data_IF_375735254579
#
_entry.id   IF_375735254579
#
_cell.length_a   1.000
_cell.length_b   1.000
_cell.length_c   1.000
_cell.angle_alpha   90.00
_cell.angle_beta   90.00
_cell.angle_gamma   90.00
#
_symmetry.space_group_name_H-M   'P 1'
#
loop_
_entity.id
_entity.type
_entity.pdbx_description
1 polymer ?
#
# COMPACT_ATOMS: atom_id res chain seq x y z
N UNK A 1 10.78 -20.93 10.42
CA UNK A 1 9.65 -20.90 9.05
C UNK A 1 8.49 -20.71 10.18
N UNK A 2 8.05 -21.08 11.12
CA UNK A 2 6.94 -20.86 11.90
C UNK A 2 7.08 -19.63 13.28
N UNK A 3 8.17 -19.30 13.17
CA UNK A 3 8.36 -17.96 14.06
C UNK A 3 8.25 -16.93 13.46
N UNK A 4 8.93 -16.69 12.19
CA UNK A 4 8.34 -15.38 10.90
C UNK A 4 6.86 -15.65 10.44
N UNK A 5 6.44 -16.94 10.74
CA UNK A 5 4.39 -16.45 10.06
C UNK A 5 3.77 -16.16 11.42
N UNK A 6 4.27 -15.97 12.61
CA UNK A 6 3.77 -15.73 13.73
C UNK A 6 3.83 -14.36 14.25
N UNK A 7 5.02 -13.77 13.94
CA UNK A 7 5.97 -12.33 13.73
C UNK A 7 4.73 -11.87 12.71
N UNK A 8 4.30 -12.33 11.69
CA UNK A 8 3.91 -11.46 10.55
C UNK A 8 2.02 -11.16 11.07
N UNK A 9 1.72 -12.03 11.71
CA UNK A 9 0.22 -12.22 11.92
C UNK A 9 0.33 -11.25 13.54
N UNK A 10 1.29 -11.24 14.26
CA UNK A 10 1.08 -10.08 14.76
C UNK A 10 1.56 -8.61 14.60
N UNK A 11 2.28 -8.42 13.63
CA UNK A 11 1.77 -7.16 12.97
C UNK A 11 0.82 -6.53 11.85
N UNK A 12 0.43 -7.53 11.37
CA UNK A 12 -1.39 -7.23 10.77
C UNK A 12 -2.49 -7.58 12.10
N UNK A 13 -2.00 -6.65 13.04
CA UNK A 13 -2.91 -6.14 14.46
C UNK A 13 -3.94 -5.50 14.31
N UNK A 14 -4.66 -5.35 15.57
CA UNK A 14 -6.42 -5.15 16.34
C UNK A 14 -6.04 -3.77 16.34
N UNK A 15 -4.33 -3.52 16.73
CA UNK A 15 -3.63 -1.52 16.72
C UNK A 15 -3.99 -1.04 15.55
N UNK A 16 -3.93 -1.70 14.17
CA UNK A 16 -4.16 -0.95 13.00
C UNK A 16 -5.68 -0.39 12.81
N UNK A 17 -6.64 -1.82 12.98
CA UNK A 17 -8.04 -1.08 13.16
C UNK A 17 -8.20 -0.07 14.08
N UNK A 18 -7.97 -0.35 15.31
CA UNK A 18 -8.21 0.52 16.49
C UNK A 18 -7.75 2.24 16.23
N UNK A 19 -6.85 2.24 15.65
CA UNK A 19 -6.15 3.53 14.70
C UNK A 19 -7.28 4.35 13.72
N UNK A 20 -7.82 3.19 12.96
CA UNK A 20 -8.57 3.53 11.71
C UNK A 20 -9.98 3.74 12.07
N UNK A 21 -10.17 2.77 13.18
CA UNK A 21 -11.68 3.78 13.58
C UNK A 21 -11.32 4.61 14.92
N UNK A 22 -10.66 5.28 15.08
CA UNK A 22 -10.16 6.42 15.62
C UNK A 22 -10.22 8.03 14.64
N UNK A 23 -9.65 7.24 13.55
CA UNK A 23 -9.50 8.46 12.37
C UNK A 23 -10.81 7.91 11.83
N UNK A 24 -11.62 7.53 11.27
CA UNK A 24 -12.88 7.01 10.71
C UNK A 24 -14.31 7.58 11.07
N UNK A 25 -13.92 7.46 12.33
CA UNK A 25 -15.34 7.34 13.24
C UNK A 25 -16.36 6.16 13.37
N UNK A 26 -16.12 5.14 12.09
CA UNK A 26 -16.46 3.90 12.07
C UNK A 26 -16.21 3.10 13.47
N UNK A 27 -17.30 1.57 13.44
CA UNK A 27 -17.57 1.08 14.50
C UNK A 27 -16.17 0.00 13.92
N UNK A 28 -15.35 -0.86 14.61
CA UNK A 28 -14.51 -1.64 14.38
C UNK A 28 -15.16 -2.67 12.87
N UNK A 29 -16.03 -3.33 13.59
CA UNK A 29 -16.82 -4.34 12.59
C UNK A 29 -16.41 -3.80 11.14
N UNK A 30 -17.01 -2.53 10.80
CA UNK A 30 -16.69 -1.67 9.86
C UNK A 30 -15.55 -1.20 8.92
N UNK A 31 -14.80 -1.15 9.67
CA UNK A 31 -13.11 -0.84 9.20
C UNK A 31 -12.63 -2.14 8.90
N UNK A 32 -12.85 -3.52 9.44
CA UNK A 32 -12.39 -4.05 9.52
C UNK A 32 -12.47 -5.12 7.71
N UNK A 33 -13.34 -4.70 6.92
CA UNK A 33 -14.49 -5.02 6.01
C UNK A 33 -14.14 -4.11 5.06
N UNK A 34 -13.88 -2.77 5.38
CA UNK A 34 -14.47 -1.79 4.49
C UNK A 34 -13.01 -1.32 3.88
N UNK A 35 -13.13 -1.34 2.43
CA UNK A 35 -12.36 -0.84 1.10
C UNK A 35 -11.56 0.31 1.76
N UNK A 36 -10.64 0.46 1.41
CA UNK A 36 -9.72 1.85 1.30
C UNK A 36 -10.33 2.65 1.12
N UNK A 37 -11.00 3.17 -0.05
CA UNK A 37 -11.54 3.85 -0.73
C UNK A 37 -13.01 4.46 0.38
N UNK A 38 -13.10 3.61 1.41
CA UNK A 38 -14.23 3.55 2.19
C UNK A 38 -13.95 4.25 3.62
N UNK A 39 -12.93 3.77 3.90
CA UNK A 39 -11.62 4.33 4.77
C UNK A 39 -11.94 5.83 5.15
N UNK A 40 -10.49 6.37 3.44
CA UNK A 40 -10.35 7.33 2.71
C UNK A 40 -11.49 8.79 3.44
N UNK A 41 -12.90 7.84 2.50
CA UNK A 41 -14.07 8.79 1.91
C UNK A 41 -14.63 9.59 3.61
N UNK A 42 -14.61 8.44 4.56
CA UNK A 42 -14.69 8.25 5.83
C UNK A 42 -14.09 9.40 6.89
N UNK A 43 -12.88 9.16 6.45
CA UNK A 43 -11.79 10.03 7.32
C UNK A 43 -11.70 11.94 6.31
N UNK A 44 -12.03 11.62 5.24
CA UNK A 44 -12.28 13.12 4.32
C UNK A 44 -13.62 14.01 4.89
N UNK A 45 -14.84 13.01 5.27
CA UNK A 45 -16.13 13.36 5.35
C UNK A 45 -15.78 14.34 6.87
N UNK A 46 -15.33 13.32 7.84
CA UNK A 46 -14.98 13.84 9.18
C UNK A 46 -14.06 15.03 9.19
N UNK A 47 -13.02 15.41 8.17
CA UNK A 47 -12.51 16.07 8.43
C UNK A 47 -12.84 17.57 7.45
N UNK A 48 -13.89 17.25 6.79
CA UNK A 48 -14.71 18.46 6.17
C UNK A 48 -15.87 18.93 7.35
N UNK A 49 -16.16 17.97 8.11
CA UNK A 49 -17.47 17.97 9.16
C UNK A 49 -16.30 19.03 10.64
N UNK A 50 -14.85 18.47 10.63
CA UNK A 50 -14.23 19.53 11.61
C UNK A 50 -13.82 20.97 10.83
N UNK A 51 -14.17 20.91 9.60
CA UNK A 51 -13.95 22.83 9.00
C UNK A 51 -15.04 23.18 8.76
N UNK A 52 -16.29 22.80 9.26
CA UNK A 52 -17.90 23.42 9.37
C UNK A 52 -17.92 23.06 7.53
N UNK A 53 -17.33 22.33 6.64
CA UNK A 53 -17.96 22.04 5.20
C UNK A 53 -18.83 21.09 5.03
N UNK A 54 -20.19 21.50 4.50
CA UNK A 54 -20.91 20.34 3.72
C UNK A 54 -20.23 19.88 2.88
N UNK A 55 -20.34 18.44 3.15
CA UNK A 55 -20.33 17.43 2.14
C UNK A 55 -21.20 16.90 1.48
N UNK A 56 -21.14 16.49 0.08
CA UNK A 56 -22.79 16.08 -0.64
C UNK A 56 -22.96 14.74 -0.16
N UNK A 57 -24.20 14.36 -0.59
CA UNK A 57 -24.95 12.94 0.16
C UNK A 57 -24.63 12.49 -1.31
N UNK A 58 -23.83 11.52 -1.47
CA UNK A 58 -23.69 10.24 -1.89
C UNK A 58 -23.69 10.96 -3.51
N UNK A 59 -22.76 11.34 -3.89
CA UNK A 59 -22.44 11.66 -5.03
C UNK A 59 -22.40 11.00 -6.15
N UNK A 60 -23.00 9.76 -6.44
CA UNK A 60 -23.39 8.69 -7.19
C UNK A 60 -23.50 9.93 -8.32
N UNK A 61 -22.98 10.57 -9.32
CA UNK A 61 -22.91 10.91 -10.28
C UNK A 61 -22.64 9.87 -11.46
N UNK A 62 -23.64 9.65 -13.16
CA UNK A 62 -23.31 9.33 -13.69
C UNK A 62 -21.90 10.02 -14.37
N UNK A 63 -20.73 9.89 -14.75
CA UNK A 63 -19.96 10.32 -15.74
C UNK A 63 -20.80 10.53 -17.01
N UNK A 64 -20.82 12.04 -17.51
CA UNK A 64 -21.34 12.29 -18.50
C UNK A 64 -20.72 11.74 -19.71
N UNK A 65 -20.77 11.63 -21.05
CA UNK A 65 -19.67 11.11 -22.15
C UNK A 65 -19.21 12.33 -22.23
N UNK A 66 -17.97 11.90 -22.01
CA UNK A 66 -16.23 12.90 -22.28
C UNK A 66 -16.03 12.68 -23.55
N UNK A 67 -15.61 14.02 -24.32
CA UNK A 67 -14.80 13.63 -25.61
C UNK A 67 -13.19 12.87 -25.49
N UNK A 68 -12.55 12.16 -26.78
CA UNK A 68 -12.14 11.69 -26.89
C UNK A 68 -10.43 12.90 -26.04
N UNK A 69 -10.67 13.57 -26.81
CA UNK A 69 -8.99 14.64 -26.15
C UNK A 69 -9.47 15.05 -25.07
N UNK A 70 -10.55 14.70 -24.19
CA UNK A 70 -10.74 15.06 -23.10
C UNK A 70 -10.01 13.62 -22.19
N UNK A 71 -10.56 13.36 -22.53
CA UNK A 71 -10.15 11.43 -22.16
C UNK A 71 -8.35 11.45 -21.95
N UNK A 72 -7.82 12.09 -23.07
CA UNK A 72 -6.06 12.29 -23.37
C UNK A 72 -5.80 12.95 -22.55
N UNK A 73 -6.67 13.93 -22.23
CA UNK A 73 -5.73 14.85 -20.87
C UNK A 73 -6.35 14.92 -19.64
N UNK A 74 -7.11 14.29 -19.06
CA UNK A 74 -7.77 13.95 -17.20
C UNK A 74 -7.46 12.53 -17.24
N UNK A 75 -7.20 11.22 -18.31
CA UNK A 75 -7.19 10.32 -17.84
C UNK A 75 -6.00 9.71 -18.52
N UNK A 76 -4.45 10.21 -18.51
CA UNK A 76 -3.29 9.67 -18.86
C UNK A 76 -2.71 8.19 -17.82
N UNK A 77 -3.45 8.02 -16.68
CA UNK A 77 -2.32 7.62 -15.92
C UNK A 77 -1.39 8.08 -15.15
N UNK A 78 -0.62 7.47 -14.27
CA UNK A 78 0.80 7.53 -14.11
C UNK A 78 1.97 7.60 -15.20
N UNK A 79 2.83 8.22 -15.06
CA UNK A 79 3.91 8.29 -15.71
C UNK A 79 4.56 6.49 -15.59
N UNK A 80 4.70 5.60 -16.02
CA UNK A 80 5.17 4.82 -16.01
C UNK A 80 6.77 4.52 -16.78
N UNK A 81 7.92 5.56 -16.20
CA UNK A 81 9.21 5.60 -16.22
C UNK A 81 9.59 3.88 -16.76
N UNK A 82 10.02 3.49 -17.67
CA UNK A 82 10.46 2.48 -18.07
C UNK A 82 11.92 2.57 -18.87
N UNK A 83 13.04 2.09 -17.49
CA UNK A 83 14.52 2.59 -17.39
C UNK A 83 15.09 1.62 -18.16
N UNK A 84 15.84 2.01 -19.47
CA UNK A 84 16.75 0.77 -20.22
C UNK A 84 17.39 -0.06 -19.20
N UNK A 85 17.28 -1.47 -20.19
CA UNK A 85 18.02 -2.92 -19.37
C UNK A 85 19.16 -2.48 -19.45
N UNK A 86 19.70 -2.13 -18.42
CA UNK A 86 21.14 -1.97 -18.26
C UNK A 86 21.20 -2.38 -16.66
N UNK A 87 22.78 -1.88 -16.24
CA UNK A 87 23.15 -2.51 -15.24
C UNK A 87 23.72 -1.14 -14.26
N UNK A 88 22.76 -0.61 -13.51
CA UNK A 88 22.62 0.38 -12.29
C UNK A 88 23.42 0.13 -11.20
N UNK A 89 24.38 1.23 -10.90
CA UNK A 89 25.16 1.07 -9.56
C UNK A 89 24.44 1.87 -8.69
N UNK A 90 24.52 1.44 -7.15
CA UNK A 90 23.81 2.55 -6.16
C UNK A 90 22.62 3.17 -5.89
N UNK A 91 21.59 1.85 -6.53
CA UNK A 91 19.92 1.84 -6.10
C UNK A 91 19.82 1.25 -4.76
N UNK A 92 19.65 2.13 -4.04
CA UNK A 92 19.25 1.44 -2.93
C UNK A 92 17.97 1.56 -2.19
N UNK A 93 16.55 1.12 -3.03
CA UNK A 93 15.76 0.82 -2.38
C UNK A 93 15.46 -0.91 -2.12
N UNK A 94 15.38 -1.55 -1.00
CA UNK A 94 14.81 -3.05 -0.49
C UNK A 94 14.28 -3.38 -1.72
N UNK A 95 13.12 -3.32 -2.22
CA UNK A 95 12.79 -3.50 -3.21
C UNK A 95 13.35 -3.87 -4.29
N UNK A 96 14.18 -3.12 -5.00
CA UNK A 96 15.63 -3.42 -6.11
C UNK A 96 16.44 -4.55 -5.57
N UNK A 97 16.85 -4.55 -4.23
CA UNK A 97 17.75 -5.29 -3.83
C UNK A 97 17.44 -7.04 -4.19
N UNK A 98 15.74 -7.11 -3.70
CA UNK A 98 15.05 -8.02 -3.99
C UNK A 98 14.62 -8.52 -5.13
N UNK A 99 14.65 -7.73 -5.90
CA UNK A 99 14.22 -7.95 -7.38
C UNK A 99 15.39 -8.15 -8.29
N UNK A 100 16.79 -7.44 -7.71
CA UNK A 100 17.78 -9.05 -8.44
C UNK A 100 18.36 -10.03 -7.69
N UNK A 101 17.79 -10.52 -6.69
CA UNK A 101 17.65 -11.89 -6.85
C UNK A 101 16.23 -12.63 -6.68
N UNK A 102 15.57 -12.22 -8.05
CA UNK A 102 14.31 -12.52 -8.69
C UNK A 102 13.53 -13.32 -7.68
N UNK A 103 13.42 -12.22 -6.61
CA UNK A 103 11.98 -12.05 -5.34
C UNK A 103 11.09 -10.62 -5.62
N UNK A 104 10.28 -11.24 -6.41
CA UNK A 104 9.11 -10.12 -6.73
C UNK A 104 8.66 -9.68 -5.39
N UNK A 105 8.58 -8.26 -4.72
CA UNK A 105 7.74 -7.96 -4.01
C UNK A 105 6.77 -6.80 -3.87
N UNK A 106 6.12 -6.31 -3.46
CA UNK A 106 5.21 -4.81 -3.48
C UNK A 106 5.89 -3.63 -2.46
N UNK A 107 6.19 -2.61 -3.26
CA UNK A 107 6.63 -1.70 -2.17
C UNK A 107 6.05 -0.41 -2.26
N UNK A 108 5.82 0.47 -1.27
CA UNK A 108 5.19 1.67 -1.29
C UNK A 108 4.07 1.70 -0.01
N UNK A 109 3.19 2.55 -0.07
CA UNK A 109 2.17 2.54 1.24
C UNK A 109 1.06 1.82 1.37
N UNK A 110 1.25 0.83 0.19
CA UNK A 110 0.04 -0.19 0.39
C UNK A 110 -1.10 0.55 0.67
N UNK A 111 -1.86 1.38 0.16
CA UNK A 111 -2.68 1.99 0.51
C UNK A 111 -2.85 2.64 1.94
N UNK A 112 -2.38 2.54 2.86
CA UNK A 112 -1.66 2.74 3.89
C UNK A 112 -1.21 3.93 4.47
N UNK A 113 -1.12 4.75 3.65
CA UNK A 113 -0.52 5.85 3.65
C UNK A 113 -0.70 7.09 4.70
N UNK A 114 -2.22 7.08 5.59
CA UNK A 114 -2.50 7.50 6.76
C UNK A 114 -1.96 7.23 8.05
N UNK A 115 -1.59 5.65 7.79
CA UNK A 115 -0.45 4.83 8.78
C UNK A 115 0.85 5.09 9.04
N UNK A 116 1.32 4.92 7.69
CA UNK A 116 2.75 5.41 7.19
C UNK A 116 3.19 7.08 7.78
N UNK A 117 2.05 7.68 7.42
CA UNK A 117 2.49 9.06 8.34
C UNK A 117 2.60 9.05 9.82
N UNK A 118 1.85 8.71 10.62
CA UNK A 118 2.01 8.58 11.40
C UNK A 118 3.07 7.50 12.42
N UNK A 119 3.34 7.02 11.29
CA UNK A 119 4.76 6.23 12.35
C UNK A 119 5.95 6.76 11.44
N UNK A 120 5.68 8.22 10.52
CA UNK A 120 7.05 8.72 10.30
C UNK A 120 7.96 7.46 9.35
N UNK A 121 7.16 7.00 8.25
CA UNK A 121 7.39 6.09 7.60
C UNK A 121 7.41 6.17 5.90
N UNK A 122 8.81 6.49 5.26
CA UNK A 122 8.81 6.64 4.22
C UNK A 122 7.67 5.89 3.28
N UNK A 123 7.61 4.65 3.29
CA UNK A 123 7.11 3.10 2.72
C UNK A 123 7.91 1.85 2.71
N UNK A 124 6.83 0.78 3.01
CA UNK A 124 7.27 -0.37 3.39
C UNK A 124 7.39 -1.19 2.21
N UNK A 125 8.12 -2.89 2.16
CA UNK A 125 7.93 -3.60 1.42
C UNK A 125 7.30 -4.91 1.99
N UNK A 126 6.87 -5.67 0.90
CA UNK A 126 5.60 -6.48 1.76
C UNK A 126 5.94 -7.24 0.57
N UNK A 127 6.45 -8.89 1.15
CA UNK A 127 6.01 -9.99 0.71
C UNK A 127 4.88 -10.44 0.57
N UNK A 128 4.34 -11.21 -0.58
CA UNK A 128 2.32 -11.46 -0.73
C UNK A 128 2.43 -12.72 -1.31
N UNK A 129 2.78 -14.36 -0.78
CA UNK A 129 2.87 -15.58 -0.95
C UNK A 129 1.42 -15.47 -1.78
N UNK A 130 1.60 -16.62 -2.68
CA UNK A 130 0.35 -17.00 -3.72
C UNK A 130 0.28 -18.31 -3.81
N UNK A 131 -0.82 -18.41 -4.35
CA UNK A 131 -1.21 -20.22 -4.96
C UNK A 131 0.33 -21.28 -5.46
N UNK A 132 1.16 -20.15 -6.36
CA UNK A 132 1.88 -20.63 -7.09
C UNK A 132 3.67 -20.74 -6.15
N UNK A 133 3.63 -20.27 -5.07
CA UNK A 133 4.58 -20.25 -4.41
C UNK A 133 5.29 -22.07 -3.68
N UNK A 134 6.47 -22.05 -3.87
CA UNK A 134 6.96 -22.68 -3.53
C UNK A 134 7.69 -23.25 -2.03
N UNK A 135 8.43 -23.90 -1.48
CA UNK A 135 9.09 -23.81 -0.11
C UNK A 135 10.40 -23.28 -0.60
N UNK A 136 11.08 -23.06 -1.63
CA UNK A 136 11.95 -22.53 -2.56
C UNK A 136 12.11 -21.04 -2.83
N UNK A 137 11.17 -20.95 -2.86
CA UNK A 137 10.56 -19.48 -2.84
C UNK A 137 11.13 -18.79 -1.67
N UNK A 138 10.41 -19.06 -1.01
CA UNK A 138 10.08 -18.68 0.29
C UNK A 138 11.93 -18.82 1.05
N UNK A 139 12.69 -19.65 0.55
CA UNK A 139 14.11 -19.46 1.26
C UNK A 139 14.71 -18.83 0.76
N UNK A 140 14.70 -18.25 -0.70
CA UNK A 140 15.15 -16.95 -1.81
C UNK A 140 14.89 -16.20 -1.34
N UNK A 141 13.44 -15.88 -0.70
CA UNK A 141 13.26 -14.66 0.29
C UNK A 141 14.28 -14.40 1.23
N UNK A 142 13.94 -15.05 1.73
CA UNK A 142 14.49 -15.11 3.65
C UNK A 142 15.90 -14.86 3.12
N UNK A 143 16.89 -15.47 2.50
CA UNK A 143 18.37 -15.35 1.81
C UNK A 143 18.52 -13.88 1.81
N UNK A 144 17.36 -13.31 0.22
CA UNK A 144 17.55 -11.74 0.05
C UNK A 144 17.23 -10.83 1.16
N UNK A 145 16.45 -11.04 2.00
CA UNK A 145 16.18 -10.57 3.37
C UNK A 145 17.52 -10.45 3.86
N UNK A 146 17.56 -11.03 4.22
CA UNK A 146 19.18 -11.28 5.67
C UNK A 146 20.54 -10.73 4.83
N UNK A 147 20.56 -10.75 3.54
CA UNK A 147 21.29 -9.98 2.61
C UNK A 147 21.21 -8.81 2.42
N UNK A 148 20.06 -7.69 1.97
CA UNK A 148 19.85 -6.70 2.63
C UNK A 148 19.75 -6.15 3.75
N UNK A 149 19.58 -6.88 4.86
CA UNK A 149 20.05 -6.34 6.40
C UNK A 149 21.71 -6.33 6.32
N UNK A 150 22.36 -6.89 5.46
CA UNK A 150 23.90 -6.93 5.77
C UNK A 150 24.44 -5.53 4.78
N UNK A 151 23.55 -4.72 4.33
CA UNK A 151 23.57 -4.08 3.02
C UNK A 151 23.25 -2.24 4.09
N UNK A 152 22.25 -2.64 4.85
CA UNK A 152 21.47 -1.66 5.63
C UNK A 152 22.04 -1.63 7.21
#
# INVERSE_FOLDING_TARGET
MLALLVDMLSEAGMKGLYNLVSRTWKPLQEVAWASIGNILTAIEIRQAYSNNILTPWKNWQPETPKKASTMRKADRGGFIFNPRPEVYEDVHDLAEVLNQKDVAVRAGNHCAQPQHQDLDLAGTVRASPYLYNTEEDVEKLLEAVREAQNIF
#
